data_IF_105468600446
#
_entry.id   IF_105468600446
#
_cell.length_a   1.000
_cell.length_b   1.000
_cell.length_c   1.000
_cell.angle_alpha   90.00
_cell.angle_beta   90.00
_cell.angle_gamma   90.00
#
_symmetry.space_group_name_H-M   'P 1'
#
loop_
_entity.id
_entity.type
_entity.pdbx_description
1 polymer ?
#
# COMPACT_ATOMS: atom_id res chain seq x y z
N UNK A 1 3.49 -9.38 12.00
CA UNK A 1 2.69 -10.34 12.06
C UNK A 1 3.08 -10.95 10.52
N UNK A 2 2.64 -12.22 10.19
CA UNK A 2 2.98 -13.07 8.89
C UNK A 2 1.78 -14.12 8.66
N UNK A 3 1.06 -14.01 7.32
CA UNK A 3 0.16 -14.46 7.05
C UNK A 3 0.30 -16.34 7.43
N UNK A 4 1.62 -16.91 7.20
CA UNK A 4 1.62 -18.53 7.42
C UNK A 4 1.33 -18.65 5.83
N UNK A 5 1.47 -20.35 5.29
CA UNK A 5 1.01 -20.53 4.54
C UNK A 5 -0.45 -20.85 4.01
N UNK A 6 -1.00 -19.87 3.28
CA UNK A 6 -2.36 -19.78 2.93
C UNK A 6 -2.81 -20.06 1.17
N UNK A 7 -2.63 -20.53 0.48
CA UNK A 7 -2.75 -21.00 -0.92
C UNK A 7 -3.84 -20.62 -1.58
N UNK A 8 -4.97 -20.30 -0.81
CA UNK A 8 -6.40 -19.90 -1.36
C UNK A 8 -6.49 -18.87 -0.98
N UNK A 9 -5.56 -17.71 0.17
CA UNK A 9 -6.14 -16.52 0.22
C UNK A 9 -6.50 -15.63 -1.01
N UNK A 10 -7.23 -15.37 -1.05
CA UNK A 10 -7.82 -14.31 -2.73
C UNK A 10 -7.87 -12.95 -1.84
N UNK A 11 -8.55 -12.45 -0.79
CA UNK A 11 -8.29 -11.00 -0.72
C UNK A 11 -7.77 -11.06 0.64
N UNK A 12 -7.38 -9.15 0.74
CA UNK A 12 -6.01 -9.04 1.87
C UNK A 12 -7.13 -7.71 2.32
N UNK A 13 -7.38 -7.65 3.38
CA UNK A 13 -7.78 -5.82 4.03
C UNK A 13 -7.23 -6.18 5.37
N UNK A 14 -6.52 -4.51 5.08
CA UNK A 14 -5.41 -4.17 5.82
C UNK A 14 -5.85 -2.50 6.44
N UNK A 15 -6.52 -2.48 7.71
CA UNK A 15 -6.18 -1.47 8.02
C UNK A 15 -5.95 -0.32 9.40
N UNK A 16 -5.65 0.31 9.35
CA UNK A 16 -5.10 1.20 10.80
C UNK A 16 -5.15 2.45 10.74
N UNK A 17 -5.40 3.06 11.84
CA UNK A 17 -5.61 4.43 12.28
C UNK A 17 -3.94 4.71 13.08
N UNK A 18 -2.97 4.34 12.25
CA UNK A 18 -1.65 4.45 12.35
C UNK A 18 -1.10 5.81 14.00
N UNK A 19 -0.87 5.96 14.68
CA UNK A 19 -0.46 7.16 15.51
C UNK A 19 0.81 7.19 15.27
N UNK A 20 1.43 8.27 15.51
CA UNK A 20 3.05 8.79 15.87
C UNK A 20 3.70 7.78 16.37
N UNK A 21 5.25 7.73 15.91
CA UNK A 21 5.91 6.66 15.79
C UNK A 21 6.04 4.98 16.17
N UNK A 22 4.80 4.62 15.35
CA UNK A 22 3.71 3.60 14.46
C UNK A 22 5.14 3.24 13.33
N UNK A 23 5.96 2.57 13.62
CA UNK A 23 6.67 1.59 12.12
C UNK A 23 6.28 1.45 11.28
N UNK A 24 6.05 1.55 10.11
CA UNK A 24 5.71 1.33 9.09
C UNK A 24 5.86 -0.04 8.91
N UNK A 25 5.15 -1.05 8.25
CA UNK A 25 5.77 -2.32 7.79
C UNK A 25 5.36 -2.56 6.46
N UNK A 26 6.23 -3.47 5.67
CA UNK A 26 6.32 -4.18 4.48
C UNK A 26 5.20 -5.42 3.80
N UNK A 27 4.83 -5.01 3.23
CA UNK A 27 3.65 -5.56 2.37
C UNK A 27 4.31 -7.57 2.43
N UNK A 28 5.50 -7.82 1.67
CA UNK A 28 6.16 -8.50 1.56
C UNK A 28 5.98 -9.51 3.35
N UNK A 29 6.27 -8.73 3.91
CA UNK A 29 6.64 -9.48 5.29
C UNK A 29 5.42 -10.13 5.92
N UNK A 30 4.20 -9.47 5.28
CA UNK A 30 2.84 -9.76 5.94
C UNK A 30 2.20 -10.71 4.73
N UNK A 31 2.33 -10.62 3.63
CA UNK A 31 2.47 -11.34 2.12
C UNK A 31 3.46 -12.27 1.62
N UNK A 32 3.66 -13.55 2.62
CA UNK A 32 4.94 -14.30 2.45
C UNK A 32 4.51 -14.85 1.02
N UNK A 33 5.21 -14.59 0.03
CA UNK A 33 5.53 -15.02 -1.26
C UNK A 33 4.76 -17.00 -1.61
N UNK A 34 5.00 -17.72 -0.26
CA UNK A 34 4.49 -18.98 -0.39
C UNK A 34 3.04 -19.17 -0.58
N UNK A 35 2.40 -17.54 0.44
CA UNK A 35 1.50 -17.84 0.84
C UNK A 35 0.01 -17.00 0.25
N UNK A 36 0.43 -16.40 -1.15
CA UNK A 36 -0.31 -15.35 -1.99
C UNK A 36 -0.23 -16.12 -3.24
N UNK A 37 -0.94 -17.36 -4.14
CA UNK A 37 -0.84 -17.59 -5.64
C UNK A 37 -1.74 -17.22 -6.25
N UNK A 38 -2.78 -16.84 -5.25
CA UNK A 38 -4.32 -16.83 -5.27
C UNK A 38 -4.86 -15.35 -5.13
N UNK A 39 -4.13 -14.39 -4.53
CA UNK A 39 -4.07 -13.16 -4.04
C UNK A 39 -4.74 -12.24 -5.62
N UNK A 40 -5.78 -11.97 -5.33
CA UNK A 40 -6.49 -11.50 -5.97
C UNK A 40 -7.11 -10.28 -5.87
N UNK A 41 -7.29 -9.47 -4.58
CA UNK A 41 -7.66 -8.07 -3.95
C UNK A 41 -6.94 -8.18 -2.75
N UNK A 42 -6.49 -6.37 -2.97
CA UNK A 42 -6.08 -6.25 -2.09
C UNK A 42 -6.24 -4.51 -1.50
N UNK A 43 -7.24 -4.57 0.08
CA UNK A 43 -7.75 -3.43 -0.01
C UNK A 43 -6.94 -3.05 1.32
N UNK A 44 -6.53 -1.60 1.49
CA UNK A 44 -5.76 -0.52 2.90
C UNK A 44 -6.34 0.59 2.94
N UNK A 45 -6.52 0.38 3.83
CA UNK A 45 -7.39 1.72 4.76
C UNK A 45 -6.74 1.97 5.81
N UNK A 46 -6.09 3.55 5.03
CA UNK A 46 -5.42 4.30 6.22
C UNK A 46 -5.91 5.26 7.32
N UNK A 47 -7.65 5.08 7.33
CA UNK A 47 -8.25 5.61 8.10
C UNK A 47 -7.83 7.06 8.17
N UNK A 48 -7.39 8.15 7.10
CA UNK A 48 -7.36 9.16 7.46
C UNK A 48 -5.69 9.58 8.31
N UNK A 49 -5.08 8.72 8.57
CA UNK A 49 -3.80 9.09 9.21
C UNK A 49 -2.37 8.50 8.60
N UNK A 50 -1.50 8.56 9.02
CA UNK A 50 -0.24 8.36 8.31
C UNK A 50 -0.04 6.97 7.58
N UNK A 51 0.51 6.82 6.41
CA UNK A 51 0.52 5.75 5.71
C UNK A 51 1.93 4.78 6.25
N UNK A 52 1.37 3.84 6.58
CA UNK A 52 1.58 2.32 7.72
C UNK A 52 2.25 1.33 6.77
N UNK A 53 2.36 1.45 5.55
CA UNK A 53 3.21 0.99 4.75
C UNK A 53 4.48 1.42 4.21
N UNK A 54 5.70 0.33 4.02
CA UNK A 54 6.84 0.94 3.94
C UNK A 54 6.71 0.95 2.05
N UNK A 55 6.84 1.37 1.23
CA UNK A 55 6.92 1.29 -0.10
C UNK A 55 8.26 -0.21 -0.19
N UNK A 56 7.96 -0.71 -1.08
CA UNK A 56 8.82 -1.57 -1.04
C UNK A 56 9.53 -1.75 -2.68
N UNK A 57 10.98 -2.54 -3.30
CA UNK A 57 11.15 -2.94 -4.84
C UNK A 57 9.79 -4.09 -5.31
N UNK A 58 9.26 -3.10 -6.49
CA UNK A 58 8.64 -3.86 -7.23
C UNK A 58 8.99 -5.15 -7.64
N UNK A 59 10.28 -5.24 -8.28
CA UNK A 59 10.57 -7.08 -8.39
C UNK A 59 10.60 -7.74 -7.15
N UNK A 60 10.75 -7.40 -5.99
CA UNK A 60 10.37 -8.38 -4.95
C UNK A 60 9.02 -8.50 -4.89
N UNK A 61 7.86 -7.89 -4.83
CA UNK A 61 6.40 -7.64 -4.89
C UNK A 61 5.85 -8.01 -6.22
N UNK A 62 6.68 -8.58 -7.15
CA UNK A 62 5.93 -9.37 -7.85
C UNK A 62 5.46 -10.01 -8.03
N UNK A 63 5.78 -10.99 -7.31
CA UNK A 63 6.07 -12.68 -7.30
C UNK A 63 4.14 -12.44 -6.41
N UNK A 64 4.21 -11.68 -5.35
CA UNK A 64 3.15 -12.00 -4.54
C UNK A 64 1.60 -11.05 -4.95
N UNK A 65 2.04 -10.43 -5.58
CA UNK A 65 1.32 -9.44 -6.91
C UNK A 65 0.89 -9.86 -8.18
N UNK A 66 1.54 -10.95 -9.10
CA UNK A 66 1.24 -11.68 -9.96
C UNK A 66 -0.17 -11.46 -10.20
N UNK A 67 -1.07 -12.11 -9.65
CA UNK A 67 -2.13 -12.35 -9.53
C UNK A 67 -3.34 -11.69 -9.23
N UNK A 68 -2.62 -10.32 -8.74
CA UNK A 68 -3.34 -9.13 -8.39
C UNK A 68 -4.09 -8.83 -9.17
N UNK A 69 -5.42 -8.15 -9.54
CA UNK A 69 -6.92 -7.82 -10.22
C UNK A 69 -7.27 -6.07 -9.29
N UNK A 70 -7.76 -6.21 -8.50
CA UNK A 70 -8.22 -5.51 -7.65
C UNK A 70 -7.53 -4.54 -6.72
N UNK A 71 -7.24 -3.67 -6.86
CA UNK A 71 -6.41 -2.65 -5.52
C UNK A 71 -7.75 -1.44 -4.81
N UNK A 72 -7.51 -1.90 -3.87
CA UNK A 72 -8.65 -0.83 -2.91
C UNK A 72 -7.74 0.12 -2.00
N UNK A 73 -7.61 1.77 -1.83
CA UNK A 73 -6.67 2.68 -0.97
C UNK A 73 -7.73 3.60 -0.76
N UNK A 74 -8.23 3.14 0.49
CA UNK A 74 -9.16 4.15 1.61
C UNK A 74 -8.27 4.87 2.26
N UNK A 75 -9.38 6.51 2.38
CA UNK A 75 -9.14 7.08 3.46
C UNK A 75 -7.60 7.61 3.72
N UNK A 76 -7.07 7.80 2.38
CA UNK A 76 -5.66 8.80 2.55
C UNK A 76 -5.84 10.09 2.97
N UNK A 77 -4.82 10.29 3.41
CA UNK A 77 -4.86 11.56 4.29
C UNK A 77 -4.70 12.88 2.50
N UNK A 78 -5.42 14.01 2.73
CA UNK A 78 -5.44 14.92 1.31
C UNK A 78 -4.26 15.19 0.92
N UNK A 79 -3.34 15.76 2.01
CA UNK A 79 -2.13 16.20 1.83
C UNK A 79 -1.00 15.18 1.61
N UNK A 80 -1.00 13.38 1.19
CA UNK A 80 -0.46 12.60 1.10
C UNK A 80 0.16 12.79 -0.57
N UNK A 81 1.18 13.04 -0.79
CA UNK A 81 1.85 12.23 -2.58
C UNK A 81 1.51 11.13 -2.34
N UNK A 82 0.96 11.04 -3.95
CA UNK A 82 0.16 9.36 -4.03
C UNK A 82 1.53 8.77 -4.68
N UNK A 83 2.74 9.21 -5.01
CA UNK A 83 3.80 8.53 -5.77
C UNK A 83 4.38 7.28 -5.06
N UNK A 84 3.90 7.07 -3.76
CA UNK A 84 4.41 5.77 -3.22
C UNK A 84 2.98 4.77 -3.66
N UNK A 85 1.79 5.01 -4.56
CA UNK A 85 0.78 3.57 -4.91
C UNK A 85 1.79 3.09 -6.07
N UNK A 86 2.70 3.76 -7.09
CA UNK A 86 3.42 3.04 -7.72
C UNK A 86 4.12 1.96 -7.63
N UNK A 87 4.69 1.72 -6.42
CA UNK A 87 5.55 0.44 -6.23
C UNK A 87 4.16 -0.76 -6.43
N UNK A 88 3.26 -0.99 -5.70
CA UNK A 88 2.39 -1.56 -6.12
C UNK A 88 2.01 -2.38 -7.60
N UNK A 89 1.59 -0.37 -8.35
CA UNK A 89 1.11 -0.70 -9.24
C UNK A 89 2.60 -1.27 -10.90
N UNK A 90 3.23 -0.80 -10.12
CA UNK A 90 4.90 -1.73 -11.06
C UNK A 90 4.94 -2.73 -10.83
N UNK A 91 4.12 -3.54 -9.49
CA UNK A 91 4.30 -5.13 -9.08
C UNK A 91 3.38 -6.01 -9.50
N UNK A 92 2.24 -5.48 -10.08
CA UNK A 92 0.87 -6.13 -10.43
C UNK A 92 0.84 -6.01 -11.49
N UNK A 93 1.19 -6.84 -12.65
CA UNK A 93 0.88 -6.95 -14.13
C UNK A 93 -0.21 -7.23 -14.43
N UNK A 94 -1.53 -7.98 -13.62
CA UNK A 94 -2.54 -8.51 -13.85
C UNK A 94 -3.69 -7.62 -13.69
N UNK A 95 -3.67 -6.24 -13.35
CA UNK A 95 -4.00 -5.40 -12.15
C UNK A 95 -5.09 -4.77 -13.12
N UNK A 96 -6.18 -4.61 -12.84
CA UNK A 96 -7.89 -4.19 -13.46
C UNK A 96 -8.61 -3.43 -13.06
N UNK A 97 -8.62 -2.80 -11.53
CA UNK A 97 -9.24 -1.80 -10.87
C UNK A 97 -8.24 -1.88 -10.02
N UNK A 98 -8.16 -0.36 -9.79
CA UNK A 98 -7.01 0.39 -8.78
C UNK A 98 -8.34 1.40 -8.39
N UNK A 99 -8.39 1.30 -7.26
CA UNK A 99 -9.48 2.74 -6.46
C UNK A 99 -8.81 2.92 -5.38
N UNK A 100 -8.94 4.82 -5.53
CA UNK A 100 -8.15 5.76 -4.37
C UNK A 100 -9.22 6.68 -3.85
N UNK A 101 -9.68 6.41 -2.83
CA UNK A 101 -9.88 7.68 -1.94
C UNK A 101 -9.58 8.40 -1.25
N UNK A 102 -9.35 9.59 -1.33
CA UNK A 102 -8.93 10.58 -0.49
C UNK A 102 -10.07 10.96 0.51
N UNK A 103 -9.84 11.53 2.30
CA UNK A 103 -10.41 12.02 3.06
C UNK A 103 -10.53 13.51 3.21
N UNK A 104 -11.36 13.99 2.54
CA UNK A 104 -10.93 15.63 2.79
C UNK A 104 -11.38 16.55 3.62
N UNK A 105 -10.74 15.49 4.81
CA UNK A 105 -11.08 16.40 6.38
C UNK A 105 -10.67 17.95 6.66
N UNK A 106 -10.96 18.82 6.76
CA UNK A 106 -10.65 20.21 7.04
C UNK A 106 -9.44 19.39 8.19
N UNK A 107 -8.40 20.05 8.09
CA UNK A 107 -7.13 20.36 8.77
C UNK A 107 -7.66 20.81 10.36
N UNK A 108 -8.36 20.25 11.42
CA UNK A 108 -8.00 20.73 12.48
C UNK A 108 -8.82 19.49 13.71
N UNK A 109 -8.47 19.37 14.48
CA UNK A 109 -8.74 19.36 16.15
C UNK A 109 -8.36 17.91 16.68
N UNK A 110 -7.71 17.15 16.09
CA UNK A 110 -6.83 15.81 16.96
C UNK A 110 -5.45 16.06 16.96
N UNK A 111 -4.77 16.56 18.32
CA UNK A 111 -3.57 16.75 18.62
C UNK A 111 -3.19 15.90 18.49
N UNK A 112 -2.84 14.91 17.71
CA UNK A 112 -1.46 13.63 18.02
C UNK A 112 -1.25 13.55 16.47
N UNK A 113 -1.28 14.96 15.90
CA UNK A 113 -0.43 15.04 14.43
C UNK A 113 0.78 14.77 14.30
N UNK A 114 1.02 13.26 14.35
CA UNK A 114 2.56 12.52 13.92
C UNK A 114 2.71 12.82 12.62
N UNK A 115 3.47 14.03 12.79
CA UNK A 115 4.18 14.55 11.53
C UNK A 115 3.92 13.93 10.01
N UNK A 116 2.93 14.29 9.18
CA UNK A 116 2.11 13.72 8.22
C UNK A 116 3.34 13.87 7.06
N UNK A 117 4.43 13.35 7.19
CA UNK A 117 5.76 13.39 6.51
C UNK A 117 5.36 12.87 4.78
N UNK A 118 5.39 14.06 3.98
CA UNK A 118 5.36 13.58 2.68
C UNK A 118 6.81 12.64 2.41
N UNK A 119 6.47 10.99 2.12
CA UNK A 119 7.68 10.37 1.71
C UNK A 119 7.87 10.93 0.52
N UNK A 120 9.58 11.83 0.63
CA UNK A 120 10.21 12.04 -0.29
C UNK A 120 11.01 10.97 -0.24
N UNK A 121 10.46 10.40 -1.68
CA UNK A 121 11.08 8.98 -2.27
C UNK A 121 12.63 9.89 -3.26
N UNK A 122 13.59 9.28 -3.52
CA UNK A 122 13.77 9.63 -4.85
C UNK A 122 13.65 8.61 -5.95
N UNK A 123 12.98 9.23 -6.87
CA UNK A 123 12.96 8.86 -8.32
C UNK A 123 14.01 8.15 -8.96
N UNK A 124 15.32 7.77 -8.65
CA UNK A 124 16.30 7.95 -9.50
C UNK A 124 16.41 6.56 -10.19
N UNK A 125 15.26 5.42 -10.25
CA UNK A 125 15.20 4.36 -10.83
C UNK A 125 13.95 4.40 -11.78
N UNK A 126 13.03 5.40 -11.44
CA UNK A 126 12.19 5.39 -12.48
C UNK A 126 11.83 5.77 -13.41
N UNK A 127 12.85 4.67 -14.67
CA UNK A 127 12.96 5.00 -16.23
C UNK A 127 11.49 4.84 -16.73
N UNK A 128 10.57 5.37 -16.94
CA UNK A 128 9.28 5.23 -17.65
C UNK A 128 9.39 5.04 -19.14
N UNK A 129 8.98 3.22 -19.18
CA UNK A 129 9.14 2.98 -20.40
C UNK A 129 7.87 3.54 -21.38
N UNK A 130 8.89 4.53 -21.93
CA UNK A 130 8.08 5.28 -23.45
C UNK A 130 7.13 4.26 -24.48
N UNK A 131 6.08 3.35 -24.24
CA UNK A 131 5.61 2.78 -25.00
C UNK A 131 5.24 3.91 -26.21
#
# INVERSE_FOLDING_TARGET
MSCGFVPQLEKVSLASAALSGQKPFTLSKCLSSSSTRSLSTLCLDFCSQMIWIQPEDPKQLTRIFSSLRDVYIYNVFAECDLNWTFFILKAAPSLKNFYLSRHSCEPNKFEDIAKKTDLVWETSSFKHLNL
#
